data_IF_199461815554
#
_entry.id   IF_199461815554
#
_cell.length_a   1.000
_cell.length_b   1.000
_cell.length_c   1.000
_cell.angle_alpha   90.00
_cell.angle_beta   90.00
_cell.angle_gamma   90.00
#
_symmetry.space_group_name_H-M   'P 1'
#
loop_
_entity.id
_entity.type
_entity.pdbx_description
1 polymer ?
#
# COMPACT_ATOMS: atom_id res chain seq x y z
N UNK A 1 8.65 -1.60 14.74
CA UNK A 1 8.77 -2.56 13.56
C UNK A 1 8.20 -1.95 12.50
N UNK A 2 8.67 -1.54 11.15
CA UNK A 2 8.22 -1.88 9.89
C UNK A 2 7.18 -2.20 10.02
N UNK A 3 5.61 -2.31 8.81
CA UNK A 3 5.07 -2.80 8.34
C UNK A 3 5.15 -3.04 7.48
N UNK A 4 5.63 -4.71 7.50
CA UNK A 4 5.83 -5.35 5.80
C UNK A 4 5.33 -5.72 4.73
N UNK A 5 3.76 -5.09 5.17
CA UNK A 5 2.62 -4.77 3.86
C UNK A 5 3.46 -3.40 3.06
N UNK A 6 4.07 -2.25 4.25
CA UNK A 6 4.28 -0.91 3.46
C UNK A 6 5.91 -1.31 2.55
N UNK A 7 6.95 -2.32 2.75
CA UNK A 7 7.80 -2.29 2.20
C UNK A 7 7.78 -2.87 0.67
N UNK A 8 8.31 -2.06 -0.40
CA UNK A 8 8.13 -1.60 -1.33
C UNK A 8 9.49 -3.02 -1.90
N UNK A 9 10.62 -2.19 -1.45
CA UNK A 9 11.75 -3.26 -1.80
C UNK A 9 11.90 -4.89 -1.48
N UNK A 10 12.16 -5.54 -2.81
CA UNK A 10 12.09 -7.18 -2.78
C UNK A 10 12.99 -7.79 -1.39
N UNK A 11 14.19 -6.90 -1.27
CA UNK A 11 15.07 -7.93 -0.45
C UNK A 11 15.15 -7.37 0.75
N UNK A 12 14.38 -6.38 1.85
CA UNK A 12 14.33 -5.90 2.18
C UNK A 12 12.97 -6.55 2.76
N UNK A 13 12.21 -6.87 1.93
CA UNK A 13 10.66 -7.47 2.64
C UNK A 13 10.95 -9.28 2.67
N UNK A 14 12.07 -9.45 1.86
CA UNK A 14 12.09 -11.47 2.09
C UNK A 14 13.33 -11.03 3.56
N UNK A 15 14.00 -10.32 3.40
CA UNK A 15 14.86 -10.33 4.71
C UNK A 15 13.99 -10.25 6.04
N UNK A 16 12.87 -9.20 6.26
CA UNK A 16 12.00 -8.77 7.28
C UNK A 16 11.70 -10.21 7.42
N UNK A 17 10.58 -10.60 6.21
CA UNK A 17 9.64 -11.92 6.14
C UNK A 17 10.84 -13.48 7.47
N UNK A 18 11.75 -13.20 6.88
CA UNK A 18 12.57 -14.17 7.45
C UNK A 18 13.24 -14.18 8.85
N UNK A 19 12.75 -13.04 9.48
CA UNK A 19 13.23 -12.49 10.31
C UNK A 19 14.52 -11.81 10.88
N UNK A 20 15.50 -11.71 9.74
CA UNK A 20 16.77 -11.32 9.85
C UNK A 20 16.50 -9.78 9.72
N UNK A 21 17.46 -8.87 10.66
CA UNK A 21 17.96 -7.36 10.46
C UNK A 21 19.18 -7.44 8.90
N UNK A 22 19.19 -6.66 8.91
CA UNK A 22 20.34 -5.98 8.24
C UNK A 22 21.97 -6.69 8.41
N UNK A 23 22.09 -6.31 9.65
CA UNK A 23 23.18 -6.72 10.34
C UNK A 23 23.08 -8.20 10.00
N UNK A 24 22.43 -8.78 10.70
CA UNK A 24 22.68 -10.49 10.59
C UNK A 24 23.07 -10.99 8.86
N UNK A 25 21.68 -10.47 8.58
CA UNK A 25 22.07 -10.98 6.73
C UNK A 25 23.51 -10.42 6.06
N UNK A 26 24.14 -9.36 6.12
CA UNK A 26 25.36 -9.19 6.13
C UNK A 26 26.31 -9.91 6.48
N UNK A 27 26.36 -10.24 7.88
CA UNK A 27 26.67 -11.71 8.29
C UNK A 27 27.02 -12.45 7.51
N UNK A 28 25.87 -13.27 7.14
CA UNK A 28 25.50 -14.43 6.64
C UNK A 28 26.24 -14.12 4.82
N UNK A 29 26.17 -13.34 4.03
CA UNK A 29 26.60 -13.07 2.85
C UNK A 29 27.89 -13.01 2.93
N UNK A 30 28.78 -12.34 3.71
CA UNK A 30 30.10 -11.87 4.39
C UNK A 30 30.43 -10.49 4.07
N UNK A 31 29.78 -9.08 4.02
CA UNK A 31 29.43 -8.01 3.97
C UNK A 31 29.33 -7.33 5.01
N UNK A 32 29.78 -6.53 5.00
CA UNK A 32 29.46 -4.94 5.67
C UNK A 32 27.79 -4.97 5.81
N UNK A 33 27.48 -4.56 6.97
CA UNK A 33 26.12 -4.32 7.16
C UNK A 33 25.73 -2.79 6.17
N UNK A 34 26.63 -1.79 6.21
CA UNK A 34 26.45 -0.85 4.94
C UNK A 34 26.80 -0.86 3.48
N UNK A 35 27.41 -1.94 3.20
CA UNK A 35 27.58 -2.36 2.03
C UNK A 35 25.91 -2.76 1.79
N UNK A 36 25.09 -4.03 2.66
CA UNK A 36 24.25 -4.88 2.19
C UNK A 36 22.80 -3.51 2.57
N UNK A 37 22.87 -2.07 3.50
CA UNK A 37 21.92 -1.45 3.29
C UNK A 37 21.83 -0.70 1.52
N UNK A 38 23.24 -0.59 1.24
CA UNK A 38 23.18 0.34 0.20
C UNK A 38 22.47 -0.83 -1.01
N UNK A 39 22.76 -1.97 -1.14
CA UNK A 39 22.07 -3.09 -2.15
C UNK A 39 20.55 -2.69 -1.88
N UNK A 40 19.99 -2.92 -0.84
CA UNK A 40 18.67 -2.90 -0.19
C UNK A 40 17.94 -1.45 -0.93
N UNK A 41 18.98 -0.02 -1.02
CA UNK A 41 18.69 0.77 -1.50
C UNK A 41 18.67 1.29 -3.08
N UNK A 42 19.12 -0.27 -3.75
CA UNK A 42 19.69 -0.17 -5.02
C UNK A 42 20.25 0.85 -5.28
N UNK A 43 21.77 0.76 -4.71
CA UNK A 43 23.24 2.11 -4.66
C UNK A 43 24.20 1.41 -5.04
N UNK A 44 23.40 -0.39 -4.93
CA UNK A 44 25.17 -1.15 -5.16
C UNK A 44 24.28 -2.27 -5.52
N UNK A 45 25.71 -2.83 -6.86
CA UNK A 45 24.49 -4.06 -7.54
C UNK A 45 24.87 -5.40 -6.45
N UNK A 46 23.35 -6.24 -6.44
CA UNK A 46 23.63 -7.30 -5.57
C UNK A 46 24.39 -8.32 -6.32
N UNK A 47 24.23 -8.50 -7.96
CA UNK A 47 24.87 -9.64 -8.57
C UNK A 47 25.87 -10.46 -7.89
N UNK A 48 26.82 -10.06 -7.67
CA UNK A 48 27.97 -10.40 -6.66
C UNK A 48 27.52 -11.27 -5.60
N UNK A 49 26.40 -11.30 -5.31
CA UNK A 49 25.92 -11.69 -4.16
C UNK A 49 24.48 -12.67 -4.07
N UNK A 50 24.18 -12.65 -5.42
CA UNK A 50 22.60 -13.44 -5.92
C UNK A 50 22.71 -14.88 -5.14
N UNK A 51 24.01 -15.48 -5.15
CA UNK A 51 23.55 -17.04 -5.01
C UNK A 51 23.79 -17.31 -3.57
N UNK A 52 24.38 -16.35 -2.81
CA UNK A 52 24.22 -16.79 -1.27
C UNK A 52 22.82 -16.03 -0.72
N UNK A 53 22.44 -15.04 -1.27
CA UNK A 53 20.74 -14.82 -1.25
C UNK A 53 19.99 -15.82 -1.28
N UNK A 54 20.40 -16.49 -2.39
CA UNK A 54 19.17 -17.23 -2.87
C UNK A 54 19.32 -18.49 -2.45
N UNK A 55 20.30 -18.90 -1.86
CA UNK A 55 20.50 -19.90 -0.75
C UNK A 55 19.99 -19.90 1.22
N UNK A 56 20.03 -18.26 1.15
CA UNK A 56 19.63 -17.88 2.22
C UNK A 56 17.89 -17.74 2.42
N UNK A 57 17.21 -17.16 1.02
CA UNK A 57 15.74 -17.24 0.50
C UNK A 57 15.09 -18.48 -0.24
N UNK A 58 16.04 -19.70 -0.01
CA UNK A 58 15.83 -21.44 -0.84
C UNK A 58 14.94 -20.99 -1.34
N UNK A 59 15.64 -19.86 -2.66
CA UNK A 59 15.10 -20.10 -4.21
C UNK A 59 16.11 -20.26 -5.52
N UNK A 60 15.75 -19.89 -6.12
CA UNK A 60 16.33 -20.02 -7.88
C UNK A 60 17.06 -18.91 -7.58
N UNK A 61 18.73 -18.48 -7.82
CA UNK A 61 19.09 -17.06 -8.00
C UNK A 61 18.36 -16.06 -8.81
N UNK A 62 17.82 -16.57 -10.02
CA UNK A 62 17.20 -15.72 -10.74
C UNK A 62 15.57 -15.14 -10.18
N UNK A 63 14.97 -16.12 -9.21
CA UNK A 63 14.12 -15.25 -8.33
C UNK A 63 14.02 -14.82 -7.27
N UNK A 64 15.39 -14.64 -6.92
CA UNK A 64 15.91 -14.03 -5.43
C UNK A 64 15.36 -12.21 -5.44
N UNK A 65 15.11 -11.67 -6.86
CA UNK A 65 14.17 -10.63 -7.01
C UNK A 65 12.79 -10.78 -8.12
N UNK A 66 12.70 -12.13 -7.79
CA UNK A 66 11.17 -11.72 -8.84
C UNK A 66 10.31 -13.05 -8.21
N UNK A 67 9.03 -13.73 -8.84
CA UNK A 67 8.46 -14.58 -8.46
C UNK A 67 7.52 -14.26 -7.42
N UNK A 68 7.27 -14.91 -6.75
CA UNK A 68 5.93 -14.65 -5.92
C UNK A 68 5.67 -13.29 -4.78
N UNK A 69 6.91 -13.40 -4.33
CA UNK A 69 7.40 -11.78 -3.86
C UNK A 69 6.77 -10.80 -4.49
N UNK A 70 6.77 -10.51 -5.97
CA UNK A 70 6.36 -9.50 -6.29
C UNK A 70 4.92 -9.64 -6.31
N UNK A 71 4.30 -11.01 -6.80
CA UNK A 71 2.74 -10.99 -6.96
C UNK A 71 1.88 -10.68 -5.31
N UNK A 72 3.04 -10.93 -4.16
CA UNK A 72 2.81 -10.47 -2.92
C UNK A 72 2.72 -9.17 -2.45
N UNK A 73 3.59 -8.58 -2.96
CA UNK A 73 3.56 -6.99 -2.61
C UNK A 73 2.85 -6.16 -3.41
N UNK A 74 2.54 -7.00 -4.85
CA UNK A 74 1.60 -5.84 -5.91
C UNK A 74 0.26 -6.33 -5.08
N UNK A 75 -0.27 -7.58 -4.29
CA UNK A 75 -1.45 -7.58 -3.68
C UNK A 75 -1.69 -7.22 -2.35
N UNK A 76 -0.50 -6.87 -1.55
CA UNK A 76 -0.48 -5.91 -0.59
C UNK A 76 -0.67 -4.30 -1.10
N UNK A 77 -0.20 -4.08 -2.24
CA UNK A 77 -0.48 -2.46 -2.91
C UNK A 77 -1.85 -2.57 -2.89
N UNK A 78 -2.74 -3.33 -3.33
CA UNK A 78 -3.88 -3.29 -3.86
C UNK A 78 -5.01 -3.62 -3.00
N UNK A 79 -4.50 -4.68 -1.67
CA UNK A 79 -5.33 -4.49 -0.54
C UNK A 79 -4.82 -3.32 0.95
N UNK A 80 -4.06 -2.60 0.20
CA UNK A 80 -3.90 -1.46 1.34
C UNK A 80 -5.57 -0.94 2.21
N UNK A 81 -5.30 -1.24 3.12
CA UNK A 81 -6.60 -0.72 4.14
C UNK A 81 -6.41 1.00 3.95
N UNK A 82 -5.09 1.84 4.00
CA UNK A 82 -5.05 3.04 3.61
C UNK A 82 -6.11 3.81 2.78
N UNK A 83 -6.52 3.02 2.28
CA UNK A 83 -7.67 3.92 0.95
C UNK A 83 -9.05 4.89 1.42
N UNK A 84 -8.55 5.83 1.34
CA UNK A 84 -9.87 6.85 2.16
C UNK A 84 -10.65 7.18 0.88
N UNK A 85 -11.99 6.86 0.86
CA UNK A 85 -12.93 7.84 0.03
C UNK A 85 -13.93 8.26 0.95
N UNK A 86 -13.76 9.33 1.55
CA UNK A 86 -14.18 10.18 2.09
C UNK A 86 -14.77 11.35 1.46
N UNK A 87 -16.62 12.00 1.99
CA UNK A 87 -16.90 12.86 1.66
C UNK A 87 -17.90 13.40 3.00
N UNK A 88 -17.70 14.80 2.96
CA UNK A 88 -18.33 15.68 3.87
C UNK A 88 -19.02 16.81 3.56
N UNK A 89 -20.36 16.69 3.80
CA UNK A 89 -21.36 17.73 3.21
C UNK A 89 -21.45 18.61 3.97
N UNK A 90 -21.15 20.07 3.72
CA UNK A 90 -21.25 21.25 4.55
C UNK A 90 -22.55 21.69 4.93
N UNK A 91 -22.53 21.54 6.02
CA UNK A 91 -24.21 21.79 7.02
C UNK A 91 -24.34 23.12 6.94
N UNK A 92 -23.64 23.79 6.86
CA UNK A 92 -23.84 26.23 6.24
C UNK A 92 -23.96 26.33 5.39
N UNK A 93 -23.70 25.33 4.67
CA UNK A 93 -23.85 26.08 3.01
C UNK A 93 -24.10 24.95 2.10
N UNK A 94 -25.67 24.66 1.65
CA UNK A 94 -25.79 23.83 0.69
C UNK A 94 -25.00 24.00 -0.47
N UNK A 95 -24.86 22.87 -1.01
CA UNK A 95 -24.17 22.72 -2.52
C UNK A 95 -22.61 22.37 -2.26
N UNK A 96 -22.37 22.77 -1.38
CA UNK A 96 -20.52 22.29 -0.97
C UNK A 96 -20.36 20.62 -0.53
N UNK A 97 -19.32 20.08 -1.15
CA UNK A 97 -19.48 18.75 -0.51
C UNK A 97 -17.44 19.03 -0.47
N UNK A 98 -16.92 18.59 1.10
CA UNK A 98 -15.24 17.97 0.74
C UNK A 98 -15.59 16.38 0.52
N UNK A 99 -14.10 16.55 -0.83
CA UNK A 99 -14.18 14.61 -0.80
C UNK A 99 -12.81 15.05 -0.37
N UNK A 100 -12.29 13.87 -0.13
CA UNK A 100 -11.14 12.95 0.11
C UNK A 100 -11.02 11.80 -0.13
N UNK A 101 -10.33 12.22 -1.28
CA UNK A 101 -9.66 10.33 -1.77
C UNK A 101 -8.02 10.16 -1.78
N UNK A 102 -7.60 9.29 -0.95
CA UNK A 102 -6.46 9.05 -1.20
C UNK A 102 -5.98 7.47 -1.05
N UNK A 103 -5.13 6.95 -1.79
CA UNK A 103 -4.71 5.80 -1.75
C UNK A 103 -4.94 4.91 -3.51
N UNK A 104 -4.56 3.76 -3.80
CA UNK A 104 -4.84 3.13 -4.85
C UNK A 104 -6.62 2.56 -4.81
N UNK A 105 -6.50 2.45 -5.91
CA UNK A 105 -8.72 1.98 -6.19
C UNK A 105 -8.56 1.25 -7.76
N UNK A 106 -8.90 0.17 -7.52
CA UNK A 106 -9.65 -0.53 -9.00
C UNK A 106 -10.71 0.08 -9.17
N UNK A 107 -10.33 0.26 -10.73
CA UNK A 107 -11.76 0.42 -11.70
C UNK A 107 -13.04 0.58 -10.89
N UNK A 108 -13.34 -0.38 -10.69
CA UNK A 108 -14.43 -1.20 -9.57
C UNK A 108 -15.05 -0.59 -8.82
N UNK A 109 -14.01 -0.69 -7.65
CA UNK A 109 -13.55 0.32 -6.09
C UNK A 109 -14.78 2.04 -6.49
N UNK A 110 -13.66 2.86 -7.91
CA UNK A 110 -13.74 3.76 -8.35
C UNK A 110 -15.00 3.66 -9.04
N UNK A 111 -15.70 3.04 -9.63
CA UNK A 111 -17.33 3.11 -10.27
C UNK A 111 -18.22 2.74 -8.90
N UNK A 112 -18.03 1.99 -8.07
CA UNK A 112 -19.33 2.02 -7.39
C UNK A 112 -19.06 2.87 -5.97
N UNK A 113 -17.63 3.79 -5.93
CA UNK A 113 -17.83 4.66 -4.68
C UNK A 113 -18.63 5.84 -5.75
N UNK A 114 -18.36 6.40 -6.77
CA UNK A 114 -18.68 7.29 -7.72
C UNK A 114 -20.25 7.29 -7.78
N UNK A 115 -20.55 6.16 -7.92
CA UNK A 115 -22.08 5.62 -7.98
C UNK A 115 -22.94 6.07 -6.39
N UNK A 116 -22.18 5.92 -5.33
CA UNK A 116 -22.74 5.81 -3.79
C UNK A 116 -22.40 7.16 -3.89
N UNK A 117 -21.88 8.50 -4.42
CA UNK A 117 -21.54 9.55 -4.12
C UNK A 117 -23.09 10.36 -5.17
N UNK A 118 -23.05 10.07 -6.04
CA UNK A 118 -24.05 10.70 -7.02
C UNK A 118 -25.43 10.25 -6.31
N UNK A 119 -26.17 8.85 -5.64
CA UNK A 119 -26.80 8.64 -4.72
C UNK A 119 -27.17 9.56 -3.79
N UNK A 120 -26.13 9.68 -3.31
CA UNK A 120 -25.70 10.94 -1.60
C UNK A 120 -25.86 11.97 -2.12
N UNK A 121 -25.52 12.59 -3.73
CA UNK A 121 -26.04 13.83 -3.77
C UNK A 121 -27.49 13.83 -4.36
N UNK A 122 -27.70 13.40 -5.02
CA UNK A 122 -29.37 12.99 -5.24
C UNK A 122 -30.05 13.44 -4.36
N UNK A 123 -29.74 12.32 -2.85
CA UNK A 123 -30.67 12.29 -1.70
C UNK A 123 -30.31 13.80 -1.21
N UNK A 124 -29.05 14.50 -1.51
CA UNK A 124 -29.20 15.83 -0.66
C UNK A 124 -29.67 16.77 -1.49
N UNK A 125 -31.46 16.72 -1.05
CA UNK A 125 -31.67 17.93 -1.40
C UNK A 125 -31.94 19.11 -0.62
N UNK A 126 -31.25 20.15 -1.68
CA UNK A 126 -31.21 21.76 -1.04
C UNK A 126 -33.02 21.79 -1.02
N UNK A 127 -32.97 22.56 -0.04
CA UNK A 127 -34.67 23.12 0.17
C UNK A 127 -34.30 24.47 0.06
N UNK A 128 -35.37 25.60 -0.52
CA UNK A 128 -34.98 26.95 -0.28
C UNK A 128 -35.25 27.46 1.49
N UNK A 129 -35.23 26.91 1.91
CA UNK A 129 -35.11 27.51 3.85
C UNK A 129 -34.08 26.60 3.94
N UNK A 130 -32.91 25.91 3.32
CA UNK A 130 -32.01 25.35 4.45
C UNK A 130 -31.80 23.55 4.25
N UNK A 131 -31.33 22.46 4.41
CA UNK A 131 -31.19 21.44 4.38
C UNK A 131 -32.12 20.67 5.76
N UNK A 132 -33.08 19.96 5.17
CA UNK A 132 -33.74 18.99 6.08
C UNK A 132 -33.62 17.53 5.91
N UNK A 133 -32.30 17.12 6.50
CA UNK A 133 -32.13 15.42 6.96
C UNK A 133 -33.36 14.73 7.32
N UNK A 134 -33.99 13.68 6.38
CA UNK A 134 -34.29 12.72 6.95
C UNK A 134 -33.48 11.58 8.07
N UNK A 135 -33.82 11.94 8.65
CA UNK A 135 -33.54 10.85 9.67
C UNK A 135 -34.69 9.64 8.99
N UNK A 136 -33.76 8.58 8.56
CA UNK A 136 -35.00 7.16 8.80
C UNK A 136 -35.53 6.87 10.11
N UNK A 137 -36.73 6.83 10.33
CA UNK A 137 -37.38 6.78 11.81
C UNK A 137 -36.81 5.04 11.67
N UNK A 138 -36.27 4.44 12.81
CA UNK A 138 -36.16 3.28 12.89
C UNK A 138 -37.44 2.62 12.89
#
# INVERSE_FOLDING_TARGET
MKNIKNISNILERRRVQLGYSQQEISKLIGITQSQYSRIEKGTSDPNKHLKKLSEIFNCEPCEVFHGEIIREIEKDFINNPTNIFQRTFHERKPGYVNLKIDGWFTKKQVLDNYQMLLNELDEWKTSENGIKWKHKAD
#
